data_IF_792912336581
#
_entry.id   IF_792912336581
#
_cell.length_a   1.000
_cell.length_b   1.000
_cell.length_c   1.000
_cell.angle_alpha   90.00
_cell.angle_beta   90.00
_cell.angle_gamma   90.00
#
_symmetry.space_group_name_H-M   'P 1'
#
loop_
_entity.id
_entity.type
_entity.pdbx_description
1 polymer ?
#
# COMPACT_ATOMS: atom_id res chain seq x y z
N UNK A 1 16.33 -19.25 -1.18
CA UNK A 1 16.56 -18.02 0.02
C UNK A 1 15.99 -18.05 1.20
N UNK A 2 16.25 -17.98 2.33
CA UNK A 2 15.31 -17.83 3.40
C UNK A 2 15.38 -16.85 4.48
N UNK A 3 13.94 -15.95 3.46
CA UNK A 3 13.05 -14.51 3.75
C UNK A 3 12.77 -14.28 5.56
N UNK A 4 11.99 -15.56 6.27
CA UNK A 4 11.87 -15.94 7.33
C UNK A 4 13.43 -15.09 8.45
N UNK A 5 14.78 -15.84 7.56
CA UNK A 5 15.75 -15.19 8.69
C UNK A 5 15.58 -13.75 8.74
N UNK A 6 15.76 -13.20 7.68
CA UNK A 6 16.03 -11.71 7.26
C UNK A 6 15.26 -10.96 8.12
N UNK A 7 13.94 -11.43 8.03
CA UNK A 7 12.64 -10.74 8.79
C UNK A 7 13.22 -10.78 10.28
N UNK A 8 13.54 -12.15 10.62
CA UNK A 8 13.86 -12.31 12.18
C UNK A 8 14.87 -12.02 12.76
N UNK A 9 16.12 -11.62 11.88
CA UNK A 9 17.18 -10.74 11.96
C UNK A 9 17.68 -9.32 12.32
N UNK A 10 16.25 -8.47 11.37
CA UNK A 10 15.83 -7.15 11.44
C UNK A 10 16.17 -6.54 12.69
N UNK A 11 16.01 -5.10 12.79
CA UNK A 11 16.13 -4.45 13.90
C UNK A 11 14.64 -4.37 14.69
N UNK A 12 14.27 -5.15 16.04
CA UNK A 12 12.75 -4.81 16.35
C UNK A 12 12.36 -3.14 16.30
N UNK A 13 11.15 -3.44 15.06
CA UNK A 13 10.49 -2.12 15.16
C UNK A 13 9.10 -1.66 15.09
N UNK A 14 8.15 -0.84 14.99
CA UNK A 14 6.71 -0.89 14.90
C UNK A 14 6.19 -0.27 13.95
N UNK A 15 5.15 -0.23 12.84
CA UNK A 15 4.93 0.34 11.97
C UNK A 15 5.25 -0.43 10.95
N UNK A 16 5.33 0.34 9.81
CA UNK A 16 6.43 -0.02 8.47
C UNK A 16 7.78 0.58 8.60
N UNK A 17 8.47 0.05 8.25
CA UNK A 17 10.38 0.54 8.78
C UNK A 17 10.44 0.05 7.07
N UNK A 18 10.95 1.09 6.66
CA UNK A 18 12.28 1.43 5.93
C UNK A 18 13.52 0.90 6.08
N UNK A 19 13.89 0.09 5.01
CA UNK A 19 15.12 -0.82 5.09
C UNK A 19 16.13 -0.16 4.00
N UNK A 20 17.14 -0.28 4.82
CA UNK A 20 18.10 0.81 3.96
C UNK A 20 19.13 -0.78 3.38
N UNK A 21 19.65 -0.44 2.29
CA UNK A 21 20.77 -1.33 2.18
C UNK A 21 21.95 -1.67 2.93
N UNK A 22 22.51 -1.23 3.65
CA UNK A 22 23.50 -1.44 4.25
C UNK A 22 22.78 -2.02 5.81
N UNK A 23 21.75 -1.77 5.77
CA UNK A 23 20.95 -1.77 6.93
C UNK A 23 21.32 -4.23 7.12
N UNK A 24 20.17 -4.61 5.47
CA UNK A 24 20.50 -5.89 5.02
C UNK A 24 21.46 -6.13 5.17
N UNK A 25 22.55 -5.54 4.34
CA UNK A 25 23.65 -6.25 3.61
C UNK A 25 24.65 -6.63 5.75
N UNK A 26 24.49 -5.70 6.34
CA UNK A 26 25.42 -6.24 7.79
C UNK A 26 24.36 -7.47 8.66
N UNK A 27 23.32 -7.34 8.13
CA UNK A 27 22.66 -8.80 9.04
C UNK A 27 23.62 -9.95 9.15
N UNK A 28 23.52 -10.63 10.42
CA UNK A 28 24.01 -11.99 10.65
C UNK A 28 23.47 -13.18 10.27
N UNK A 29 23.67 -13.40 9.04
CA UNK A 29 22.66 -14.51 7.87
C UNK A 29 23.40 -15.81 8.16
N UNK A 30 22.90 -17.00 7.95
CA UNK A 30 23.32 -17.75 7.46
C UNK A 30 23.20 -17.52 5.99
N UNK A 31 24.14 -18.95 5.65
CA UNK A 31 23.91 -19.30 3.66
C UNK A 31 22.86 -19.02 3.08
N UNK A 32 21.83 -19.34 3.74
CA UNK A 32 20.76 -19.15 3.25
C UNK A 32 19.61 -17.51 3.30
N UNK A 33 19.79 -17.35 4.52
CA UNK A 33 19.48 -16.10 4.84
C UNK A 33 20.06 -14.40 3.63
N UNK A 34 21.81 -15.04 3.86
CA UNK A 34 22.44 -14.35 2.73
C UNK A 34 21.79 -14.19 1.44
N UNK A 35 21.27 -15.22 1.01
CA UNK A 35 20.52 -15.63 -0.53
C UNK A 35 19.49 -14.48 -0.21
N UNK A 36 18.54 -15.10 0.24
CA UNK A 36 17.36 -14.40 0.35
C UNK A 36 17.64 -12.50 0.39
N UNK A 37 18.80 -11.90 1.37
CA UNK A 37 19.14 -10.62 1.21
C UNK A 37 19.56 -10.05 -0.26
N UNK A 38 20.77 -10.79 -0.82
CA UNK A 38 20.75 -10.57 -2.30
C UNK A 38 19.90 -10.41 -3.34
N UNK A 39 19.02 -11.59 -3.33
CA UNK A 39 17.76 -11.63 -3.76
C UNK A 39 16.96 -10.16 -3.87
N UNK A 40 16.57 -10.04 -2.61
CA UNK A 40 15.91 -8.28 -2.88
C UNK A 40 16.80 -7.25 -2.88
N UNK A 41 17.74 -7.09 -2.60
CA UNK A 41 18.74 -5.98 -2.83
C UNK A 41 19.26 -5.85 -4.61
N UNK A 42 19.07 -7.10 -5.52
CA UNK A 42 19.33 -7.30 -6.54
C UNK A 42 17.80 -6.85 -7.14
N UNK A 43 16.60 -7.43 -6.99
CA UNK A 43 15.10 -6.88 -7.25
C UNK A 43 15.40 -5.12 -7.06
N UNK A 44 15.29 -4.83 -6.32
CA UNK A 44 15.71 -2.88 -5.87
C UNK A 44 16.82 -2.87 -6.91
N UNK A 45 18.13 -2.80 -7.18
CA UNK A 45 18.87 -2.55 -8.43
C UNK A 45 17.76 -2.61 -9.62
N UNK A 46 17.45 -3.75 -9.76
CA UNK A 46 16.82 -3.77 -11.21
C UNK A 46 15.71 -3.08 -11.63
N UNK A 47 14.88 -2.66 -10.35
CA UNK A 47 13.76 -1.80 -10.62
C UNK A 47 14.43 -0.05 -11.04
N UNK A 48 15.56 -0.15 -9.95
CA UNK A 48 16.40 1.01 -10.38
C UNK A 48 16.62 1.51 -11.66
N UNK A 49 17.07 0.51 -12.49
CA UNK A 49 17.70 0.20 -13.94
C UNK A 49 16.61 0.18 -14.78
N UNK A 50 15.40 -0.08 -13.95
CA UNK A 50 14.13 0.55 -15.17
C UNK A 50 13.47 2.00 -14.73
N UNK A 51 14.43 2.99 -14.20
CA UNK A 51 14.03 4.14 -13.88
C UNK A 51 12.97 4.47 -12.71
N UNK A 52 12.88 3.54 -11.90
CA UNK A 52 11.64 3.58 -10.88
C UNK A 52 12.40 4.04 -9.02
N UNK A 53 12.18 3.90 -8.34
CA UNK A 53 12.16 4.19 -6.95
C UNK A 53 11.87 3.12 -6.25
N UNK A 54 12.45 2.46 -6.06
CA UNK A 54 12.17 1.13 -5.11
C UNK A 54 12.07 1.50 -3.70
N UNK A 55 11.35 0.94 -2.52
CA UNK A 55 11.40 1.20 -0.71
C UNK A 55 11.13 -0.31 -0.75
N UNK A 56 12.01 -0.38 0.35
CA UNK A 56 12.06 -2.16 0.90
C UNK A 56 11.70 -1.47 1.80
N UNK A 57 10.52 -2.57 2.37
CA UNK A 57 10.22 -2.27 3.67
C UNK A 57 9.44 -3.75 4.40
N UNK A 58 9.91 -3.03 6.05
CA UNK A 58 9.69 -4.00 7.02
C UNK A 58 8.25 -4.16 7.74
N UNK A 59 6.99 -4.49 7.57
CA UNK A 59 5.47 -3.86 8.28
C UNK A 59 5.47 -5.13 9.45
N UNK A 60 6.25 -4.59 10.52
CA UNK A 60 6.35 -5.21 11.87
C UNK A 60 4.78 -5.29 12.35
N UNK A 61 3.77 -4.51 12.64
CA UNK A 61 2.67 -4.83 12.93
C UNK A 61 1.94 -3.41 12.02
N UNK A 62 0.26 -4.33 11.73
CA UNK A 62 -0.94 -3.66 10.90
C UNK A 62 -1.23 -2.85 11.83
N UNK A 63 -0.79 -1.37 12.11
CA UNK A 63 -1.88 -0.21 12.90
C UNK A 63 -3.02 -0.33 12.23
N UNK A 64 -4.11 -0.35 12.66
CA UNK A 64 -5.23 0.04 12.53
C UNK A 64 -4.82 1.39 13.01
N UNK A 65 -5.46 2.73 12.48
CA UNK A 65 -5.99 3.89 12.97
C UNK A 65 -6.88 3.40 14.41
N UNK A 66 -6.66 4.06 15.07
CA UNK A 66 -7.97 4.08 16.59
C UNK A 66 -8.77 4.88 16.36
N UNK A 67 -8.44 5.77 15.78
CA UNK A 67 -9.55 6.76 15.17
C UNK A 67 -9.92 6.87 13.79
N UNK A 68 -10.27 5.48 13.54
CA UNK A 68 -11.81 5.49 12.25
C UNK A 68 -12.30 6.22 12.11
N UNK A 69 -12.32 7.66 11.84
CA UNK A 69 -13.35 8.52 11.28
C UNK A 69 -14.80 7.57 10.29
N UNK A 70 -15.11 8.64 9.38
CA UNK A 70 -16.41 7.40 8.80
C UNK A 70 -15.78 6.71 7.64
N UNK A 71 -14.19 7.14 7.13
CA UNK A 71 -13.86 6.34 6.76
C UNK A 71 -12.49 6.03 6.88
N UNK A 72 -12.42 4.35 7.46
CA UNK A 72 -10.79 4.22 7.56
C UNK A 72 -9.49 4.63 6.42
N UNK A 73 -8.82 5.45 7.11
CA UNK A 73 -7.62 5.34 6.05
C UNK A 73 -6.13 4.59 6.34
N UNK A 74 -6.38 3.95 6.73
CA UNK A 74 -5.27 2.72 6.92
C UNK A 74 -5.16 1.49 5.82
N UNK A 75 -3.68 1.31 5.96
CA UNK A 75 -3.13 0.50 4.80
C UNK A 75 -4.15 -0.92 5.08
N UNK A 76 -5.23 -1.47 5.74
CA UNK A 76 -5.78 -2.86 5.73
C UNK A 76 -6.96 -2.07 5.04
N UNK A 77 -7.27 -1.19 4.78
CA UNK A 77 -8.45 -0.97 3.71
C UNK A 77 -8.05 -1.08 1.96
N UNK A 78 -8.97 -1.20 1.35
CA UNK A 78 -8.48 -1.39 -0.10
C UNK A 78 -8.48 0.11 -0.40
N UNK A 79 -7.19 0.57 -1.00
CA UNK A 79 -7.23 1.74 -1.04
C UNK A 79 -6.53 1.15 -2.89
N UNK A 80 -6.34 2.32 -3.22
CA UNK A 80 -5.23 2.61 -4.22
C UNK A 80 -4.25 3.91 -3.73
N UNK A 81 -2.93 3.77 -4.40
CA UNK A 81 -1.79 4.94 -4.34
C UNK A 81 -2.03 6.02 -4.75
N UNK A 82 -1.62 7.68 -4.43
CA UNK A 82 -2.00 8.40 -5.33
C UNK A 82 -0.25 8.97 -5.28
N UNK A 83 -0.12 9.70 -6.46
CA UNK A 83 1.02 10.55 -7.28
C UNK A 83 0.69 11.60 -7.76
N UNK A 84 1.52 12.67 -7.60
CA UNK A 84 1.61 14.11 -8.18
C UNK A 84 1.63 14.18 -10.00
N UNK A 85 2.42 13.07 -9.96
CA UNK A 85 2.73 12.54 -11.54
C UNK A 85 2.57 11.10 -11.87
N UNK A 86 2.31 11.43 -13.47
CA UNK A 86 2.43 9.84 -13.85
C UNK A 86 3.58 9.15 -13.46
N UNK A 87 3.13 7.86 -12.96
CA UNK A 87 3.98 6.95 -12.41
C UNK A 87 3.45 5.62 -12.44
N UNK A 88 4.05 4.47 -12.47
CA UNK A 88 3.55 3.35 -12.38
C UNK A 88 3.74 2.57 -10.39
N UNK A 89 3.14 2.48 -10.14
CA UNK A 89 3.44 1.42 -8.57
C UNK A 89 3.65 -0.04 -8.61
N UNK A 90 4.23 -0.55 -7.92
CA UNK A 90 4.85 -2.04 -8.06
C UNK A 90 4.95 -2.43 -6.61
N UNK A 91 4.40 -3.75 -6.46
CA UNK A 91 4.74 -3.90 -5.48
C UNK A 91 4.80 -5.69 -5.32
N UNK A 92 5.71 -6.24 -4.10
CA UNK A 92 5.76 -7.56 -3.67
C UNK A 92 6.41 -8.01 -2.94
N UNK A 93 5.42 -8.67 -2.36
CA UNK A 93 5.99 -9.22 -0.91
C UNK A 93 6.35 -10.46 -0.86
N UNK A 94 7.51 -10.29 0.14
CA UNK A 94 9.13 -11.98 0.04
C UNK A 94 8.61 -12.46 1.42
N UNK A 95 7.83 -12.13 2.13
CA UNK A 95 7.41 -12.78 3.37
C UNK A 95 6.28 -12.29 4.04
N UNK A 96 5.45 -12.79 5.01
CA UNK A 96 4.60 -12.82 6.21
C UNK A 96 3.15 -13.04 4.93
N UNK A 97 2.10 -12.45 5.45
CA UNK A 97 1.20 -12.46 4.72
C UNK A 97 0.81 -10.89 3.17
N UNK A 98 0.49 -11.61 2.42
CA UNK A 98 0.74 -10.73 1.50
C UNK A 98 -0.71 -9.59 1.09
N UNK A 99 -0.76 -8.66 0.08
CA UNK A 99 -1.91 -7.72 0.33
C UNK A 99 -2.90 -8.43 -0.67
N UNK A 100 -3.87 -8.08 -0.68
CA UNK A 100 -5.10 -7.93 -2.01
C UNK A 100 -5.51 -7.33 -2.76
N UNK A 101 -5.60 -7.93 -3.71
CA UNK A 101 -6.28 -6.50 -4.73
C UNK A 101 -8.04 -6.92 -4.96
N UNK A 102 -8.79 -5.98 -5.74
CA UNK A 102 -10.14 -6.09 -6.52
C UNK A 102 -9.97 -5.91 -7.87
N UNK A 103 -10.56 -6.41 -8.33
CA UNK A 103 -10.75 -5.73 -9.63
C UNK A 103 -11.04 -4.24 -9.73
N UNK A 104 -10.85 -3.81 -10.67
CA UNK A 104 -11.71 -1.93 -10.77
C UNK A 104 -12.99 -2.47 -10.59
N UNK A 105 -13.39 -3.18 -11.88
CA UNK A 105 -15.05 -2.85 -11.70
C UNK A 105 -15.85 -3.82 -10.76
N UNK A 106 -14.94 -4.51 -9.49
CA UNK A 106 -15.54 -5.21 -8.74
C UNK A 106 -15.09 -3.91 -7.18
N UNK A 107 -14.81 -2.93 -7.41
CA UNK A 107 -14.51 -2.11 -6.15
C UNK A 107 -15.60 -0.99 -6.56
N UNK A 108 -15.73 -0.26 -5.23
CA UNK A 108 -16.80 0.90 -4.97
C UNK A 108 -16.03 2.13 -4.24
N UNK A 109 -15.73 3.01 -4.82
CA UNK A 109 -14.99 4.21 -3.86
C UNK A 109 -16.05 4.30 -2.72
N UNK A 110 -15.56 4.14 -1.69
CA UNK A 110 -16.61 4.66 -0.38
C UNK A 110 -17.16 5.93 -0.47
N UNK A 111 -16.59 7.26 -1.04
CA UNK A 111 -17.26 8.56 -0.82
C UNK A 111 -18.36 8.59 -2.19
N UNK A 112 -18.47 7.57 -2.79
CA UNK A 112 -19.52 7.67 -3.86
C UNK A 112 -20.75 6.52 -3.39
N UNK A 113 -20.73 6.14 -1.81
CA UNK A 113 -21.88 5.35 -1.05
C UNK A 113 -22.66 6.78 -0.73
N UNK A 114 -24.09 6.62 -0.87
CA UNK A 114 -24.50 7.76 -0.65
C UNK A 114 -24.58 8.29 1.31
N UNK A 115 -24.62 7.08 2.23
CA UNK A 115 -24.56 6.85 3.41
C UNK A 115 -23.12 7.55 3.95
N UNK A 116 -22.27 7.36 3.55
CA UNK A 116 -20.75 7.64 3.78
C UNK A 116 -20.70 9.10 3.35
N UNK A 117 -20.96 9.43 1.60
CA UNK A 117 -21.11 11.02 1.28
C UNK A 117 -21.94 11.56 2.32
N UNK A 118 -23.25 11.47 2.53
CA UNK A 118 -23.72 12.08 3.95
C UNK A 118 -22.71 12.44 4.78
N UNK A 119 -22.91 11.68 5.51
CA UNK A 119 -21.32 11.34 6.76
C UNK A 119 -20.56 12.33 6.95
N UNK A 120 -19.62 12.28 5.86
CA UNK A 120 -18.75 13.09 5.71
C UNK A 120 -18.90 14.31 5.11
N UNK A 121 -19.95 14.82 4.65
CA UNK A 121 -20.61 16.17 4.00
C UNK A 121 -21.27 16.78 5.40
N UNK A 122 -21.79 16.12 6.50
CA UNK A 122 -21.50 16.44 7.63
C UNK A 122 -20.86 16.64 8.60
N UNK A 123 -19.81 16.06 8.52
CA UNK A 123 -18.36 16.31 9.31
C UNK A 123 -17.58 17.38 8.62
N UNK A 124 -17.67 17.78 7.37
CA UNK A 124 -17.30 18.76 6.56
C UNK A 124 -17.96 20.12 6.68
N UNK A 125 -19.30 19.86 7.19
CA UNK A 125 -20.09 21.16 7.91
C UNK A 125 -20.65 22.16 6.46
N UNK A 126 -20.41 21.75 5.14
CA UNK A 126 -20.32 22.40 4.14
C UNK A 126 -21.21 22.24 3.33
N UNK A 127 -21.18 22.68 2.01
CA UNK A 127 -21.89 21.90 0.78
C UNK A 127 -21.27 21.09 -0.12
N UNK A 128 -22.21 20.22 -0.79
CA UNK A 128 -21.11 18.92 -1.69
C UNK A 128 -20.88 19.79 -3.26
N UNK A 129 -19.72 20.60 -2.86
CA UNK A 129 -19.43 21.55 -3.84
C UNK A 129 -17.66 21.29 -3.94
N UNK A 130 -17.34 22.11 -4.91
CA UNK A 130 -15.19 21.80 -5.31
C UNK A 130 -14.77 22.05 -4.03
N UNK A 131 -15.09 22.60 -2.64
CA UNK A 131 -14.31 22.64 -1.35
C UNK A 131 -14.62 21.23 -0.93
N UNK A 132 -15.66 20.47 -0.79
CA UNK A 132 -16.23 19.15 -0.04
C UNK A 132 -14.99 18.27 -1.00
N UNK A 133 -15.03 18.33 -2.19
CA UNK A 133 -14.06 17.54 -3.13
C UNK A 133 -12.34 17.61 -2.68
N UNK A 134 -12.04 19.19 -2.47
CA UNK A 134 -11.06 18.71 -2.63
C UNK A 134 -10.62 18.81 -0.57
N UNK A 135 -11.40 18.91 0.32
CA UNK A 135 -11.24 18.23 1.59
C UNK A 135 -11.36 16.65 1.76
N UNK A 136 -12.19 15.71 0.95
CA UNK A 136 -12.03 14.57 0.74
C UNK A 136 -10.48 13.95 0.45
N UNK A 137 -9.89 14.71 -0.51
CA UNK A 137 -8.95 14.79 -1.67
C UNK A 137 -8.05 14.97 -0.16
N UNK A 138 -7.81 15.54 0.54
CA UNK A 138 -6.75 16.26 1.72
C UNK A 138 -6.29 14.96 2.68
N UNK A 139 -8.09 14.50 2.92
CA UNK A 139 -8.30 13.39 3.67
C UNK A 139 -7.60 11.84 3.22
N UNK A 140 -7.77 12.16 2.13
CA UNK A 140 -7.28 10.91 1.48
C UNK A 140 -8.25 9.58 1.18
N UNK A 141 -9.71 10.43 1.30
CA UNK A 141 -11.10 9.52 1.79
C UNK A 141 -11.73 8.47 -0.21
N UNK A 142 -11.09 9.43 -1.01
CA UNK A 142 -11.49 9.45 -2.05
C UNK A 142 -10.73 8.27 -2.93
N UNK A 143 -9.78 8.20 -2.10
CA UNK A 143 -8.70 6.70 -2.31
C UNK A 143 -8.95 5.38 -1.92
N UNK A 144 -10.47 5.39 -1.09
CA UNK A 144 -10.73 4.38 -0.24
C UNK A 144 -11.74 3.40 -0.96
N UNK A 145 -12.02 2.05 -1.54
CA UNK A 145 -12.61 1.42 -1.47
C UNK A 145 -13.41 0.46 -0.92
N UNK A 146 -14.83 -0.07 -1.11
CA UNK A 146 -15.34 -1.16 -0.71
C UNK A 146 -15.00 -2.40 -1.94
N UNK A 147 -15.26 -3.77 -1.54
CA UNK A 147 -16.05 -4.82 -2.54
C UNK A 147 -17.31 -4.25 -2.89
N UNK A 148 -17.92 -4.30 -4.16
CA UNK A 148 -19.64 -4.84 -4.67
C UNK A 148 -19.84 -6.12 -4.03
N UNK A 149 -20.96 -5.96 -4.01
CA UNK A 149 -21.62 -7.52 -3.64
C UNK A 149 -21.07 -8.51 -4.52
N UNK A 150 -20.15 -9.45 -4.43
CA UNK A 150 -19.98 -10.83 -4.78
C UNK A 150 -19.06 -10.66 -5.58
N UNK A 151 -18.04 -9.28 -5.30
CA UNK A 151 -16.45 -9.20 -5.33
C UNK A 151 -15.78 -10.45 -4.98
N UNK A 152 -14.96 -10.53 -5.61
CA UNK A 152 -13.86 -11.85 -4.93
C UNK A 152 -12.82 -11.44 -4.77
N UNK A 153 -11.98 -10.40 -3.74
CA UNK A 153 -10.68 -10.22 -3.69
C UNK A 153 -9.77 -11.53 -3.83
N UNK A 154 -8.58 -11.05 -4.47
CA UNK A 154 -7.70 -11.95 -4.73
C UNK A 154 -6.37 -11.53 -4.02
N UNK A 155 -5.39 -12.97 -3.73
CA UNK A 155 -4.29 -12.52 -2.82
C UNK A 155 -3.30 -12.36 -4.19
N UNK A 156 -2.24 -11.50 -3.61
CA UNK A 156 -1.37 -11.01 -4.56
C UNK A 156 0.16 -12.15 -4.62
N UNK A 157 0.30 -12.59 -3.42
CA UNK A 157 0.96 -13.81 -2.88
C UNK A 157 1.82 -13.10 -2.87
N UNK A 158 3.29 -14.21 -2.73
CA UNK A 158 4.82 -13.96 -2.08
C UNK A 158 5.73 -14.15 -3.66
N UNK A 159 6.87 -13.08 -4.06
CA UNK A 159 7.23 -13.13 -5.31
C UNK A 159 6.85 -13.45 -6.25
N UNK A 160 6.07 -12.51 -6.61
CA UNK A 160 5.55 -11.89 -7.56
C UNK A 160 5.25 -10.18 -7.70
N UNK A 161 5.93 -9.59 -8.67
CA UNK A 161 5.49 -8.27 -9.01
C UNK A 161 4.94 -7.88 -9.59
N UNK A 162 3.83 -7.32 -9.35
CA UNK A 162 2.68 -6.59 -9.41
C UNK A 162 2.60 -5.28 -9.77
N UNK A 163 2.16 -4.90 -10.71
CA UNK A 163 1.49 -3.24 -11.00
C UNK A 163 0.28 -3.28 -10.35
N UNK A 164 0.18 -2.26 -9.89
CA UNK A 164 -1.18 -1.81 -8.99
C UNK A 164 -1.19 -0.36 -9.40
N UNK A 165 -2.78 -0.42 -9.39
CA UNK A 165 -3.49 1.05 -9.91
C UNK A 165 -2.56 2.09 -8.84
N UNK A 166 -2.67 3.09 -9.42
CA UNK A 166 -2.08 4.51 -9.15
C UNK A 166 -2.75 5.39 -9.42
N UNK A 167 -3.54 6.60 -8.80
CA UNK A 167 -4.13 8.09 -8.93
C UNK A 167 -3.26 9.25 -9.63
N UNK A 168 -3.07 9.57 -10.50
CA UNK A 168 -2.61 10.89 -10.74
C UNK A 168 -3.35 11.71 -11.36
N UNK A 169 -2.90 13.40 -11.49
CA UNK A 169 -4.36 14.15 -11.98
C UNK A 169 -4.78 14.09 -13.48
N UNK A 170 -4.01 13.07 -14.51
CA UNK A 170 -4.36 13.10 -15.88
C UNK A 170 -5.07 11.69 -15.79
N UNK A 171 -4.71 10.67 -14.92
CA UNK A 171 -5.50 9.22 -14.50
C UNK A 171 -6.42 8.91 -13.65
N UNK A 172 -7.60 9.34 -13.56
CA UNK A 172 -8.69 9.14 -12.74
C UNK A 172 -8.60 7.47 -12.47
N UNK A 173 -8.30 6.99 -11.47
CA UNK A 173 -8.66 5.29 -11.39
C UNK A 173 -10.12 4.73 -11.15
#
# INVERSE_FOLDING_TARGET
>A
GDFGEVVQKLPKGSGIVVLEEDVVERLPLSKSGRQAAEALLADQSLLRDHGLDPVLNCVFDSVRSPDSGVVPTDVMSFHVDSAPIEVDTWLCTYHGACSEGLLNEEAIRKVDIPEIRSALLSEYGGTDDEGFLEYLSDQSYDLHYLPKKGAKPYAFGTFTLWRIATLWPQNPV
#
